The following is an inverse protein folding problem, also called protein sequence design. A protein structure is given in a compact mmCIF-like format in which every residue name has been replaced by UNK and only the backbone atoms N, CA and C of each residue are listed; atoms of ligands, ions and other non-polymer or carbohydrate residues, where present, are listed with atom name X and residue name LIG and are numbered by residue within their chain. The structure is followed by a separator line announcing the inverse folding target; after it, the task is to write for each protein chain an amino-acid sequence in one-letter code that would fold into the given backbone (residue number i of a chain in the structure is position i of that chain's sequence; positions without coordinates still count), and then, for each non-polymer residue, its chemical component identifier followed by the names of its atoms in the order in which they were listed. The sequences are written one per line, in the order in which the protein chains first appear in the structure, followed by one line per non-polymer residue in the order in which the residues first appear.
data_IF_956835564479
#
_entry.id   IF_956835564479
#
_cell.length_a   1.000
_cell.length_b   1.000
_cell.length_c   1.000
_cell.angle_alpha   90.00
_cell.angle_beta   90.00
_cell.angle_gamma   90.00
#
_symmetry.space_group_name_H-M   'P 1'
#
loop_
_entity.id
_entity.type
_entity.pdbx_description
1 polymer ?
#
# COMPACT_ATOMS: atom_id res chain seq x y z
N UNK A 1 -6.52 -14.68 33.18
CA UNK A 1 -6.29 -14.16 31.64
C UNK A 1 -7.57 -13.44 31.35
N UNK A 2 -8.23 -12.70 31.84
CA UNK A 2 -9.79 -12.17 31.81
C UNK A 2 -9.64 -10.98 30.29
N UNK A 3 -10.68 -11.58 29.21
CA UNK A 3 -11.33 -11.05 28.19
C UNK A 3 -11.79 -10.01 28.80
N UNK A 4 -11.76 -8.81 28.98
CA UNK A 4 -12.48 -7.57 28.76
C UNK A 4 -13.40 -7.34 27.79
N UNK A 5 -14.81 -7.41 27.10
CA UNK A 5 -15.41 -7.40 26.19
C UNK A 5 -15.75 -6.06 25.59
N UNK A 6 -15.18 -6.00 24.29
CA UNK A 6 -15.17 -5.05 22.97
C UNK A 6 -15.80 -3.96 23.17
N UNK A 7 -17.05 -3.74 24.02
CA UNK A 7 -18.08 -2.75 24.14
C UNK A 7 -17.72 -1.41 24.53
N UNK A 8 -16.59 -1.11 25.29
CA UNK A 8 -16.12 0.40 25.71
C UNK A 8 -16.44 1.13 24.90
N UNK A 9 -17.50 1.89 24.09
CA UNK A 9 -18.02 3.04 24.27
C UNK A 9 -16.90 3.83 23.32
N UNK A 10 -17.35 3.83 21.73
CA UNK A 10 -16.83 4.68 21.02
C UNK A 10 -17.79 6.06 20.67
N UNK A 11 -18.18 6.60 22.06
CA UNK A 11 -19.15 7.59 21.81
C UNK A 11 -18.80 8.85 21.58
N UNK A 12 -18.37 9.20 20.10
CA UNK A 12 -17.57 9.74 19.24
C UNK A 12 -19.17 11.27 18.58
N UNK A 13 -19.73 11.82 20.13
CA UNK A 13 -20.79 12.98 20.01
C UNK A 13 -19.89 13.92 18.59
N UNK A 14 -20.91 13.10 17.20
CA UNK A 14 -20.47 14.27 16.05
C UNK A 14 -21.16 15.39 16.36
N UNK A 15 -20.50 16.80 16.40
CA UNK A 15 -20.98 18.38 16.11
C UNK A 15 -22.12 18.26 14.96
N UNK A 16 -22.97 18.49 15.35
CA UNK A 16 -24.29 19.53 14.07
C UNK A 16 -24.07 20.52 13.53
N UNK A 17 -23.30 20.68 12.15
CA UNK A 17 -23.26 21.76 11.42
C UNK A 17 -24.09 21.28 10.52
N UNK A 18 -25.08 21.74 10.24
CA UNK A 18 -26.63 21.00 9.38
C UNK A 18 -25.68 20.86 8.00
N UNK A 19 -25.51 19.83 7.08
CA UNK A 19 -25.16 20.06 6.01
C UNK A 19 -26.25 20.41 4.88
N UNK A 20 -25.86 20.99 3.97
CA UNK A 20 -26.50 21.79 2.81
C UNK A 20 -27.57 20.74 2.19
N UNK A 21 -28.58 21.15 1.87
CA UNK A 21 -29.33 20.06 0.92
C UNK A 21 -28.84 18.89 0.23
N UNK A 22 -27.29 19.16 -0.71
CA UNK A 22 -26.29 18.37 -1.28
C UNK A 22 -25.89 17.40 -0.33
N UNK A 23 -25.78 17.57 1.06
CA UNK A 23 -25.19 16.33 1.84
C UNK A 23 -26.02 14.97 2.02
N UNK A 24 -27.43 14.95 1.75
CA UNK A 24 -27.85 14.05 2.81
C UNK A 24 -27.59 12.54 1.44
N UNK A 25 -27.82 13.20 0.00
CA UNK A 25 -27.65 12.38 -1.03
C UNK A 25 -26.13 12.02 -1.07
N UNK A 26 -24.70 12.74 -0.30
CA UNK A 26 -24.06 12.61 -0.57
C UNK A 26 -23.19 11.56 0.38
N UNK A 27 -24.09 11.81 1.38
CA UNK A 27 -24.00 10.82 2.17
C UNK A 27 -23.93 9.23 2.56
N UNK A 28 -24.95 9.26 1.47
CA UNK A 28 -26.23 8.10 1.10
C UNK A 28 -24.91 6.94 -0.19
N UNK A 29 -24.41 8.22 -0.46
CA UNK A 29 -23.22 7.65 -1.48
C UNK A 29 -22.05 6.98 -0.81
N UNK A 30 -21.51 8.17 -0.01
CA UNK A 30 -20.50 6.99 0.65
C UNK A 30 -20.97 6.43 1.74
N UNK A 31 -22.21 5.86 1.77
CA UNK A 31 -22.45 4.62 3.43
C UNK A 31 -22.49 3.45 2.07
N UNK A 32 -22.82 3.90 0.57
CA UNK A 32 -23.01 2.73 -0.61
C UNK A 32 -21.57 1.80 -0.56
N UNK A 33 -21.10 3.65 -0.56
CA UNK A 33 -19.28 2.83 -1.56
C UNK A 33 -18.47 2.27 -0.16
N UNK A 34 -18.92 2.59 1.18
CA UNK A 34 -18.32 2.02 2.44
C UNK A 34 -19.26 0.34 2.78
N UNK A 35 -19.86 0.26 2.46
CA UNK A 35 -20.44 -1.14 2.95
C UNK A 35 -19.98 -2.32 1.69
N UNK A 36 -19.35 -1.68 0.24
CA UNK A 36 -18.78 -2.67 -0.36
C UNK A 36 -17.94 -2.80 0.11
N UNK A 37 -16.60 -1.50 0.41
CA UNK A 37 -15.49 -1.76 1.24
C UNK A 37 -15.23 -2.42 1.92
N UNK A 38 -16.34 -2.45 3.08
CA UNK A 38 -16.41 -3.50 4.20
C UNK A 38 -16.50 -4.79 4.00
N UNK A 39 -17.57 -5.35 2.61
CA UNK A 39 -17.61 -6.54 2.46
C UNK A 39 -16.20 -6.94 1.26
N UNK A 40 -14.82 -6.41 1.90
CA UNK A 40 -13.52 -6.98 0.95
C UNK A 40 -12.92 -7.87 2.02
N UNK A 41 -12.87 -9.42 1.38
CA UNK A 41 -11.69 -10.35 2.08
C UNK A 41 -10.66 -10.10 2.53
N UNK A 42 -10.21 -9.60 3.72
CA UNK A 42 -8.89 -9.41 3.87
C UNK A 42 -7.99 -10.37 4.47
N UNK A 43 -6.86 -10.55 3.89
CA UNK A 43 -5.34 -11.15 4.44
C UNK A 43 -4.81 -10.83 5.51
N UNK A 44 -4.33 -11.69 5.95
CA UNK A 44 -3.57 -11.81 7.38
C UNK A 44 -1.96 -10.90 7.09
N UNK A 45 -2.05 -9.24 7.84
CA UNK A 45 -0.98 -9.03 7.64
C UNK A 45 0.48 -9.86 7.51
N UNK A 46 0.46 -10.36 8.84
CA UNK A 46 1.53 -11.58 8.83
C UNK A 46 1.90 -12.50 7.31
N UNK A 47 0.76 -13.20 6.39
CA UNK A 47 1.02 -13.38 5.26
C UNK A 47 0.98 -12.16 4.06
N UNK A 48 0.52 -11.13 3.80
CA UNK A 48 1.32 -10.21 2.87
C UNK A 48 2.41 -9.62 3.26
N UNK A 49 3.05 -9.57 4.42
CA UNK A 49 4.36 -9.13 5.18
C UNK A 49 5.30 -10.78 4.45
N UNK A 50 5.06 -12.12 4.56
CA UNK A 50 5.32 -13.20 4.11
C UNK A 50 5.73 -13.11 2.60
N UNK A 51 4.62 -12.64 2.16
CA UNK A 51 4.39 -12.90 0.23
C UNK A 51 5.07 -11.51 -0.50
N UNK A 52 5.51 -10.59 0.07
CA UNK A 52 6.20 -9.49 -0.38
C UNK A 52 8.18 -9.49 -0.07
N UNK A 53 8.15 -10.90 1.08
CA UNK A 53 9.53 -10.59 1.73
C UNK A 53 9.86 -11.86 0.34
N UNK A 54 9.07 -13.16 0.15
CA UNK A 54 9.65 -14.00 -0.68
C UNK A 54 9.58 -13.28 -2.11
N UNK A 55 8.44 -12.55 -2.45
CA UNK A 55 8.97 -11.86 -4.08
C UNK A 55 9.97 -11.29 -3.75
N UNK A 56 10.35 -10.14 -2.89
CA UNK A 56 11.77 -9.18 -2.43
C UNK A 56 12.83 -10.40 -2.92
N UNK A 57 12.95 -11.75 -1.90
CA UNK A 57 13.96 -12.34 -1.85
C UNK A 57 14.37 -13.07 -3.05
N UNK A 58 13.06 -13.48 -3.98
CA UNK A 58 13.63 -14.49 -5.63
C UNK A 58 13.91 -13.50 -6.29
N UNK A 59 13.47 -12.05 -6.73
CA UNK A 59 14.28 -10.88 -7.84
C UNK A 59 14.93 -10.15 -7.34
N UNK A 60 15.47 -10.15 -5.86
CA UNK A 60 16.95 -9.81 -5.60
C UNK A 60 17.94 -9.47 -6.37
N UNK A 61 18.22 -11.26 -6.65
CA UNK A 61 19.23 -11.52 -7.45
C UNK A 61 19.49 -10.79 -9.04
N UNK A 62 18.33 -10.39 -9.60
CA UNK A 62 18.31 -9.93 -10.81
C UNK A 62 17.75 -8.67 -10.93
N UNK A 63 17.56 -7.61 -9.48
CA UNK A 63 17.95 -6.60 -9.64
C UNK A 63 19.49 -5.61 -10.02
N UNK A 64 19.89 -5.17 -10.89
CA UNK A 64 21.11 -4.86 -10.75
C UNK A 64 21.42 -3.43 -9.63
N UNK A 65 20.37 -2.70 -9.39
CA UNK A 65 20.50 -1.57 -8.11
C UNK A 65 21.01 -2.00 -6.94
N UNK A 66 20.18 -3.59 -6.54
CA UNK A 66 20.62 -4.80 -5.23
C UNK A 66 22.24 -5.12 -5.49
N UNK A 67 22.03 -6.10 -6.50
CA UNK A 67 23.33 -7.01 -6.81
C UNK A 67 24.23 -5.74 -7.44
N UNK A 68 24.33 -5.01 -8.02
CA UNK A 68 24.70 -4.52 -8.69
C UNK A 68 25.67 -5.22 -10.17
N UNK A 69 25.90 -4.51 -11.26
CA UNK A 69 25.99 -4.64 -12.82
C UNK A 69 27.47 -5.06 -13.03
N UNK A 70 28.44 -5.47 -13.84
CA UNK A 70 28.91 -4.98 -14.32
C UNK A 70 29.29 -3.35 -15.26
N UNK A 71 30.41 -3.17 -14.88
CA UNK A 71 30.28 -1.25 -16.02
C UNK A 71 29.84 -2.08 -17.22
N UNK A 72 30.51 -2.96 -17.84
CA UNK A 72 30.38 -3.15 -19.50
C UNK A 72 28.63 -3.58 -19.85
N UNK A 73 27.80 -3.90 -18.72
CA UNK A 73 26.51 -4.50 -19.27
C UNK A 73 25.78 -2.96 -18.57
N UNK A 74 26.22 -2.45 -17.95
CA UNK A 74 25.24 -0.99 -18.07
C UNK A 74 24.91 -0.01 -18.58
N UNK A 75 23.93 -0.02 -19.29
CA UNK A 75 24.29 0.98 -20.74
C UNK A 75 24.52 2.84 -20.45
N UNK A 76 24.34 3.13 -18.96
CA UNK A 76 24.52 4.31 -18.50
C UNK A 76 26.42 4.79 -18.58
N UNK A 77 26.85 3.53 -18.46
CA UNK A 77 28.43 3.65 -18.34
C UNK A 77 28.88 4.48 -19.96
N UNK A 78 30.12 5.81 -19.10
CA UNK A 78 30.30 6.38 -20.34
C UNK A 78 31.15 5.35 -21.11
N UNK A 79 31.42 5.90 -22.73
CA UNK A 79 32.12 5.30 -23.54
C UNK A 79 33.42 6.08 -23.52
N UNK A 80 34.53 5.06 -23.53
CA UNK A 80 35.81 5.31 -23.94
C UNK A 80 35.94 6.37 -24.97
N UNK A 81 36.44 7.43 -25.11
CA UNK A 81 36.90 8.72 -26.47
C UNK A 81 37.40 7.13 -27.47
N UNK A 82 36.94 7.06 -28.27
CA UNK A 82 38.16 6.15 -29.25
C UNK A 82 39.03 7.33 -29.71
N UNK A 83 39.70 6.54 -29.10
CA UNK A 83 40.92 7.51 -30.02
C UNK A 83 41.78 7.08 -31.63
N UNK A 84 40.91 7.41 -32.93
CA UNK A 84 41.84 6.92 -34.01
C UNK A 84 43.05 7.24 -33.96
N UNK A 85 44.09 5.90 -34.10
CA UNK A 85 45.55 6.05 -34.36
C UNK A 85 46.34 6.27 -35.76
#
# INVERSE_FOLDING_TARGET
MSVLPFSAVLSSRMSTKAPSSNSVAHARRIVQQLKVEAGFERIKVSKASADLMTYCTENARSDPLLMGIQASDNPFKDKKPCTIL
#
